data_IF_143576101320
#
_entry.id   IF_143576101320
#
_cell.length_a   1.000
_cell.length_b   1.000
_cell.length_c   1.000
_cell.angle_alpha   90.00
_cell.angle_beta   90.00
_cell.angle_gamma   90.00
#
_symmetry.space_group_name_H-M   'P 1'
#
loop_
_entity.id
_entity.type
_entity.pdbx_description
1 polymer ?
#
# COMPACT_ATOMS: atom_id res chain seq x y z
N UNK A 1 -9.96 4.25 27.47
CA UNK A 1 -10.52 4.19 27.12
C UNK A 1 -10.61 4.76 26.40
N UNK A 2 -10.47 4.60 26.02
CA UNK A 2 -9.90 4.97 25.03
C UNK A 2 -10.60 5.62 24.15
N UNK A 3 -10.34 5.50 23.75
CA UNK A 3 -10.98 6.00 23.42
C UNK A 3 -10.85 6.11 21.88
N UNK A 4 -10.38 6.54 21.42
CA UNK A 4 -10.31 6.61 20.87
C UNK A 4 -10.86 6.26 19.85
N UNK A 5 -10.14 6.20 19.67
CA UNK A 5 -10.26 5.76 19.10
C UNK A 5 -10.85 5.57 17.91
N UNK A 6 -10.37 5.35 17.11
CA UNK A 6 -11.06 5.17 16.41
C UNK A 6 -10.43 4.47 15.73
N UNK A 7 -9.73 4.42 15.51
CA UNK A 7 -9.08 3.34 14.77
C UNK A 7 -8.65 1.97 14.90
N UNK A 8 -9.42 1.89 14.40
CA UNK A 8 -9.61 -0.12 15.26
C UNK A 8 -8.33 -0.82 13.70
N UNK A 9 -7.36 -0.53 13.33
CA UNK A 9 -6.18 -0.86 13.20
C UNK A 9 -5.16 -0.95 14.59
N UNK A 10 -5.78 -0.16 15.75
CA UNK A 10 -4.56 -0.25 16.60
C UNK A 10 -5.22 -0.93 17.71
N UNK A 11 -6.69 -1.36 17.79
CA UNK A 11 -7.06 -1.24 18.95
C UNK A 11 -7.01 -2.50 18.77
N UNK A 12 -6.58 -3.21 18.37
CA UNK A 12 -6.41 -5.02 19.15
C UNK A 12 -5.26 -5.28 18.58
N UNK A 13 -4.66 -4.80 18.37
CA UNK A 13 -3.92 -5.29 17.21
C UNK A 13 -3.03 -6.04 17.86
N UNK A 14 -2.86 -6.35 18.34
CA UNK A 14 -1.78 -7.58 18.84
C UNK A 14 -1.80 -8.45 17.68
N UNK A 15 -2.68 -9.09 17.31
CA UNK A 15 -2.20 -9.83 16.33
C UNK A 15 -2.63 -9.49 15.07
N UNK A 16 -3.22 -8.78 14.82
CA UNK A 16 -3.22 -8.18 13.35
C UNK A 16 -2.33 -7.15 13.37
N UNK A 17 -0.98 -7.43 13.05
CA UNK A 17 0.06 -6.30 12.91
C UNK A 17 0.03 -5.75 11.37
N UNK A 18 -1.12 -4.92 11.10
CA UNK A 18 -1.15 -4.31 9.90
C UNK A 18 -0.39 -2.69 9.74
N UNK A 19 0.47 -2.57 9.02
CA UNK A 19 1.17 -1.26 8.93
C UNK A 19 -0.01 -0.51 8.43
N UNK A 20 0.07 0.67 9.21
CA UNK A 20 -0.73 2.07 8.76
C UNK A 20 -0.80 2.05 7.30
N UNK A 21 0.33 2.39 6.69
CA UNK A 21 0.62 2.35 5.29
C UNK A 21 0.04 1.92 4.49
N UNK A 22 -0.15 0.04 4.54
CA UNK A 22 -0.36 -0.91 3.64
C UNK A 22 -2.14 -0.59 3.99
N UNK A 23 -2.59 -0.42 5.09
CA UNK A 23 -3.92 -0.44 4.95
C UNK A 23 -4.74 0.54 4.15
N UNK A 24 -4.17 1.71 4.72
CA UNK A 24 -4.48 3.36 3.54
C UNK A 24 -4.35 2.63 2.44
N UNK A 25 -3.20 2.33 2.32
CA UNK A 25 -2.73 1.95 0.90
C UNK A 25 -4.07 0.94 -0.18
N UNK A 26 -4.19 0.12 0.70
CA UNK A 26 -5.21 -0.73 0.49
C UNK A 26 -6.54 -0.50 0.07
N UNK A 27 -6.65 0.80 0.90
CA UNK A 27 -8.19 1.13 0.88
C UNK A 27 -7.98 2.46 -0.50
N UNK A 28 -7.03 2.89 -1.42
CA UNK A 28 -7.00 3.69 -1.73
C UNK A 28 -7.11 5.77 -1.18
N UNK A 29 -6.79 5.51 -0.01
CA UNK A 29 -6.94 6.73 1.06
C UNK A 29 -5.73 7.19 0.65
N UNK A 30 -5.41 8.15 -0.43
CA UNK A 30 -4.40 9.38 -1.00
C UNK A 30 -4.15 10.32 0.46
N UNK A 31 -5.14 11.14 0.65
CA UNK A 31 -4.49 11.68 2.06
C UNK A 31 -3.80 10.89 2.80
N UNK A 32 -4.13 9.86 3.31
CA UNK A 32 -4.00 9.10 4.53
C UNK A 32 -2.26 8.90 4.37
N UNK A 33 -1.91 7.59 3.00
CA UNK A 33 -1.01 7.77 2.54
C UNK A 33 0.24 8.42 2.42
N UNK A 34 -0.32 9.82 1.82
CA UNK A 34 0.46 10.98 1.77
C UNK A 34 0.84 11.53 3.10
N UNK A 35 -0.20 11.55 3.84
CA UNK A 35 0.48 12.09 5.24
C UNK A 35 1.72 10.85 6.04
N UNK A 36 1.28 9.94 5.33
CA UNK A 36 2.19 9.00 6.43
C UNK A 36 3.56 9.14 5.90
N UNK A 37 3.49 8.89 4.15
CA UNK A 37 4.66 9.19 3.74
C UNK A 37 5.52 10.47 4.06
N UNK A 38 4.99 11.90 3.90
CA UNK A 38 5.08 12.76 4.70
C UNK A 38 6.15 12.77 6.19
N UNK A 39 5.54 12.33 7.25
CA UNK A 39 5.61 11.66 8.61
C UNK A 39 7.11 11.14 8.38
N UNK A 40 7.59 10.82 6.75
CA UNK A 40 8.49 9.75 7.50
C UNK A 40 8.37 8.24 7.39
N UNK A 41 7.46 7.69 7.01
CA UNK A 41 6.82 6.07 7.09
C UNK A 41 8.10 5.52 5.51
N UNK A 42 8.21 4.64 5.87
CA UNK A 42 9.27 4.04 4.66
C UNK A 42 7.95 3.76 3.61
N UNK A 43 8.39 3.85 2.61
CA UNK A 43 7.45 3.83 1.74
C UNK A 43 7.29 1.77 1.13
N UNK A 44 8.41 1.93 1.35
CA UNK A 44 8.53 0.05 0.96
C UNK A 44 8.60 -0.90 2.51
N UNK A 45 7.65 -0.28 3.16
CA UNK A 45 6.95 -0.96 4.41
C UNK A 45 6.21 -2.37 4.07
N UNK A 46 6.23 -3.35 4.83
CA UNK A 46 5.36 -4.45 4.05
C UNK A 46 5.07 -5.24 5.84
N UNK A 47 3.79 -6.04 5.80
CA UNK A 47 3.51 -6.18 6.39
C UNK A 47 3.95 -7.78 7.25
N UNK A 48 3.58 -8.78 7.73
CA UNK A 48 3.93 -9.65 8.44
C UNK A 48 4.42 -10.90 7.34
N UNK A 49 3.54 -10.84 6.28
CA UNK A 49 3.48 -11.53 5.41
C UNK A 49 3.84 -11.48 4.01
N UNK A 50 4.13 -9.85 4.24
CA UNK A 50 6.12 -9.41 2.89
C UNK A 50 4.79 -8.77 2.36
N UNK A 51 3.92 -8.27 2.21
CA UNK A 51 2.71 -7.46 1.50
C UNK A 51 2.76 -6.20 1.57
N UNK A 52 3.21 -5.35 0.81
CA UNK A 52 3.91 -4.25 0.14
C UNK A 52 2.91 -3.36 -0.12
N UNK A 53 2.58 -2.09 0.85
CA UNK A 53 2.00 -0.96 0.18
C UNK A 53 1.33 -0.84 -1.45
N UNK A 54 2.97 -0.77 -1.85
CA UNK A 54 2.45 -0.65 -3.56
C UNK A 54 1.59 -1.61 -4.66
N UNK A 55 1.95 -3.10 -3.24
CA UNK A 55 1.29 -4.03 -3.64
C UNK A 55 -0.46 -4.40 -3.50
N UNK A 56 -0.45 -4.05 -1.50
CA UNK A 56 -1.70 -3.50 -1.82
C UNK A 56 -2.45 -2.59 -2.75
N UNK A 57 -2.23 -1.19 -3.53
CA UNK A 57 -2.69 -0.37 -3.59
C UNK A 57 -2.75 -0.86 -5.44
N UNK A 58 -1.82 -1.73 -5.66
CA UNK A 58 -1.71 -2.01 -7.40
C UNK A 58 -3.18 -3.34 -7.54
N UNK A 59 -2.95 -4.14 -6.59
CA UNK A 59 -4.12 -5.02 -6.59
C UNK A 59 -5.29 -4.38 -5.85
N UNK A 60 -5.94 -3.72 -5.85
CA UNK A 60 -6.83 -2.88 -5.82
C UNK A 60 -7.51 -1.71 -6.26
N UNK A 61 -6.84 -1.79 -7.30
CA UNK A 61 -7.17 -0.79 -8.30
C UNK A 61 -6.63 0.66 -7.77
N UNK A 62 -5.55 1.08 -7.51
CA UNK A 62 -5.60 2.53 -7.01
C UNK A 62 -4.25 3.34 -7.19
N UNK A 63 -4.62 3.83 -8.88
CA UNK A 63 -3.89 3.88 -9.57
C UNK A 63 -3.02 5.66 -9.19
N UNK A 64 -3.84 6.32 -7.96
CA UNK A 64 -3.38 7.23 -7.60
C UNK A 64 -2.46 7.16 -6.53
N UNK A 65 -2.63 5.86 -5.74
CA UNK A 65 -1.53 5.28 -4.32
C UNK A 65 -0.69 5.54 -5.31
N UNK A 66 -0.77 4.27 -6.15
CA UNK A 66 0.79 3.76 -6.79
C UNK A 66 1.21 5.00 -7.06
N UNK A 67 0.97 5.55 -8.72
CA UNK A 67 1.73 6.98 -8.48
C UNK A 67 2.81 7.68 -7.28
N UNK A 68 1.76 7.74 -6.19
CA UNK A 68 2.18 8.46 -5.26
C UNK A 68 3.55 7.66 -4.52
N UNK A 69 3.33 6.30 -3.95
CA UNK A 69 4.01 5.56 -3.59
C UNK A 69 5.50 5.08 -4.26
N UNK A 70 5.01 5.43 -5.71
CA UNK A 70 6.58 5.18 -6.61
C UNK A 70 7.30 6.33 -6.62
N UNK A 71 6.63 7.55 -7.00
CA UNK A 71 7.15 8.70 -6.93
C UNK A 71 8.06 9.04 -5.33
N UNK A 72 7.38 8.26 -4.57
CA UNK A 72 8.22 8.65 -2.76
C UNK A 72 9.24 7.81 -3.02
N UNK A 73 9.84 6.67 -3.79
CA UNK A 73 10.85 5.67 -3.90
C UNK A 73 10.20 3.94 -3.24
N UNK A 74 9.01 4.07 -3.45
CA UNK A 74 8.44 2.45 -3.24
C UNK A 74 9.52 1.76 -4.24
N UNK A 75 9.55 0.45 -3.90
CA UNK A 75 10.56 -0.50 -4.90
C UNK A 75 9.25 -1.55 -5.65
N UNK A 76 9.27 -1.15 -6.80
CA UNK A 76 8.32 -1.36 -7.67
C UNK A 76 8.56 -2.75 -8.30
N UNK A 77 10.20 -3.45 -7.98
CA UNK A 77 10.23 -4.83 -8.44
C UNK A 77 10.17 -5.59 -7.41
N UNK A 78 9.78 -4.96 -6.19
CA UNK A 78 9.70 -5.78 -4.88
C UNK A 78 8.68 -7.05 -5.17
N UNK A 79 9.12 -8.22 -4.62
CA UNK A 79 8.33 -9.78 -4.98
C UNK A 79 8.06 -10.50 -3.76
N UNK A 80 6.35 -10.47 -3.31
CA UNK A 80 6.62 -11.18 -2.29
C UNK A 80 6.40 -12.85 -3.28
N UNK A 81 5.03 -13.16 -3.63
CA UNK A 81 4.80 -14.03 -3.96
C UNK A 81 4.82 -13.64 -5.78
N UNK A 82 4.26 -12.09 -5.88
CA UNK A 82 4.14 -11.71 -6.87
C UNK A 82 4.55 -9.90 -7.08
N UNK A 83 5.16 -9.80 -8.11
CA UNK A 83 5.34 -8.32 -7.83
C UNK A 83 3.78 -7.40 -7.77
N UNK A 84 4.11 -5.81 -7.94
CA UNK A 84 2.69 -5.24 -7.63
C UNK A 84 2.12 -4.84 -9.34
N UNK A 85 3.01 -4.99 -10.59
CA UNK A 85 2.78 -5.62 -11.89
C UNK A 85 2.10 -6.16 -11.98
N UNK A 86 2.75 -8.05 -11.16
CA UNK A 86 1.69 -9.22 -11.39
C UNK A 86 0.54 -9.14 -10.79
N UNK A 87 -0.02 -8.16 -10.05
CA UNK A 87 -0.80 -8.33 -9.25
C UNK A 87 -1.72 -7.53 -9.94
N UNK A 88 -1.71 -6.66 -10.59
CA UNK A 88 -2.71 -5.45 -11.16
C UNK A 88 -2.69 -6.86 -12.61
N UNK A 89 -1.85 -7.49 -13.00
CA UNK A 89 -2.38 -7.90 -14.49
C UNK A 89 -3.83 -8.94 -14.22
N UNK A 90 -3.19 -9.72 -13.11
CA UNK A 90 -3.80 -10.97 -12.29
C UNK A 90 -5.87 -10.10 -12.15
N UNK A 91 -5.63 -8.83 -11.85
CA UNK A 91 -6.82 -8.42 -11.33
C UNK A 91 -7.80 -7.42 -12.22
N UNK A 92 -6.62 -7.43 -13.77
CA UNK A 92 -7.05 -6.83 -15.07
C UNK A 92 -7.09 -5.08 -14.95
N UNK A 93 -6.31 -4.49 -13.92
CA UNK A 93 -6.41 -3.11 -13.33
C UNK A 93 -5.67 -2.44 -14.65
N UNK A 94 -6.18 -2.62 -15.73
CA UNK A 94 -4.91 -2.08 -17.34
C UNK A 94 -4.40 -0.37 -16.71
N UNK A 95 -4.84 0.26 -15.93
CA UNK A 95 -4.22 1.54 -15.92
C UNK A 95 -3.65 1.41 -15.38
N UNK A 96 -3.05 0.68 -14.13
CA UNK A 96 -2.25 0.45 -13.21
C UNK A 96 -1.15 -0.21 -14.06
N UNK A 97 -1.71 -1.42 -14.33
CA UNK A 97 -0.47 -2.35 -15.43
C UNK A 97 0.70 -1.14 -16.77
N UNK A 98 -0.18 -0.44 -17.42
CA UNK A 98 -0.60 0.73 -18.01
C UNK A 98 1.19 1.89 -17.89
N UNK A 99 0.64 1.71 -15.86
CA UNK A 99 1.35 2.96 -15.47
C UNK A 99 3.19 2.20 -15.07
N UNK A 100 2.73 0.95 -14.33
CA UNK A 100 4.19 0.16 -14.00
C UNK A 100 4.91 -0.34 -14.99
N UNK A 101 4.16 -0.67 -16.15
CA UNK A 101 5.24 -1.17 -17.22
C UNK A 101 6.11 0.27 -18.33
N UNK A 102 5.51 1.55 -17.66
CA UNK A 102 5.89 2.73 -18.07
C UNK A 102 6.89 2.94 -17.74
N UNK A 103 7.58 2.74 -16.20
CA UNK A 103 8.33 2.99 -15.38
C UNK A 103 10.04 2.34 -15.83
#
# INVERSE_FOLDING_TARGET
MKLNSFSPLLEDDDELHLPELVYWASLGDVEQVEQLLAEGTDPNQTDDDGYSALQAAAENDHLAVVKLLVGKGANVAYKGEYTALQLAEMANHDEVVAYLKSL
#
